data_IF_546510366863
#
_entry.id   IF_546510366863
#
_cell.length_a   1.000
_cell.length_b   1.000
_cell.length_c   1.000
_cell.angle_alpha   90.00
_cell.angle_beta   90.00
_cell.angle_gamma   90.00
#
_symmetry.space_group_name_H-M   'P 1'
#
loop_
_entity.id
_entity.type
_entity.pdbx_description
1 polymer ?
#
# COMPACT_ATOMS: atom_id res chain seq x y z
N UNK A 1 -4.58 2.16 25.78
CA UNK A 1 -4.17 2.21 24.75
C UNK A 1 -4.64 3.05 23.39
N UNK A 2 -5.99 3.23 23.01
CA UNK A 2 -6.23 3.90 22.10
C UNK A 2 -6.05 5.71 22.94
N UNK A 3 -5.70 5.94 23.73
CA UNK A 3 -5.31 7.36 24.37
C UNK A 3 -4.59 8.22 23.07
N UNK A 4 -5.00 9.23 23.12
CA UNK A 4 -4.03 10.41 22.34
C UNK A 4 -2.93 10.11 22.50
N UNK A 5 -1.95 9.62 21.76
CA UNK A 5 -0.38 10.41 22.27
C UNK A 5 0.28 11.82 21.98
N UNK A 6 0.35 12.28 23.22
CA UNK A 6 0.62 13.64 23.43
C UNK A 6 2.24 13.53 23.91
N UNK A 7 2.80 14.40 23.04
CA UNK A 7 4.35 14.59 23.54
C UNK A 7 4.95 15.25 25.11
N UNK A 8 5.11 14.25 25.11
CA UNK A 8 6.00 14.97 26.35
C UNK A 8 7.81 15.14 26.86
N UNK A 9 8.01 15.52 27.76
CA UNK A 9 9.72 15.32 27.93
C UNK A 9 10.65 14.26 28.15
N UNK A 10 9.24 13.10 28.44
CA UNK A 10 9.86 11.87 29.01
C UNK A 10 9.56 10.74 27.74
N UNK A 11 8.61 11.57 27.18
CA UNK A 11 8.15 11.01 25.77
C UNK A 11 8.17 11.90 24.78
N UNK A 12 9.20 12.31 23.86
CA UNK A 12 9.02 13.31 23.35
C UNK A 12 8.36 12.87 21.66
N UNK A 13 8.32 13.59 20.56
CA UNK A 13 8.40 13.42 19.40
C UNK A 13 9.73 13.71 18.82
N UNK A 14 10.52 12.43 18.06
CA UNK A 14 11.56 12.63 18.18
C UNK A 14 11.74 12.22 16.43
N UNK A 15 12.84 11.68 15.76
CA UNK A 15 12.85 11.72 14.32
C UNK A 15 12.74 10.25 14.12
N UNK A 16 12.47 9.18 15.13
CA UNK A 16 12.08 7.81 15.33
C UNK A 16 10.82 7.88 14.83
N UNK A 17 9.77 8.45 15.60
CA UNK A 17 8.34 8.49 15.99
C UNK A 17 7.74 9.01 13.96
N UNK A 18 8.64 10.40 13.49
CA UNK A 18 8.66 10.82 12.24
C UNK A 18 8.57 10.19 11.64
N UNK A 19 9.69 9.28 11.75
CA UNK A 19 9.90 8.09 10.26
C UNK A 19 9.14 6.93 10.30
N UNK A 20 8.28 6.56 11.46
CA UNK A 20 7.90 5.52 11.78
C UNK A 20 6.46 6.15 11.10
N UNK A 21 5.87 7.44 11.41
CA UNK A 21 4.42 7.66 10.74
C UNK A 21 4.48 7.86 9.22
N UNK A 22 5.46 8.47 8.93
CA UNK A 22 5.70 8.51 7.43
C UNK A 22 6.17 7.39 7.17
N UNK A 23 6.52 6.48 7.35
CA UNK A 23 6.81 4.79 6.26
C UNK A 23 5.25 3.98 6.27
N UNK A 24 4.54 3.89 7.76
CA UNK A 24 3.36 3.66 7.83
C UNK A 24 2.22 4.42 7.03
N UNK A 25 2.50 5.56 6.45
CA UNK A 25 1.39 6.68 6.00
C UNK A 25 1.49 6.94 4.44
N UNK A 26 2.83 6.49 4.21
CA UNK A 26 3.14 6.33 2.68
C UNK A 26 4.04 5.64 2.27
N UNK A 27 5.37 6.13 1.18
CA UNK A 27 6.26 5.14 0.84
C UNK A 27 7.25 5.19 1.06
N UNK A 28 7.49 5.82 2.63
CA UNK A 28 8.86 6.09 3.09
C UNK A 28 9.52 7.57 2.55
N UNK A 29 10.21 8.39 4.10
CA UNK A 29 10.09 10.40 3.86
C UNK A 29 11.77 10.03 2.79
N UNK A 30 11.43 11.53 2.68
CA UNK A 30 12.86 12.26 1.87
C UNK A 30 13.34 12.60 3.21
N UNK A 31 14.30 12.92 3.41
CA UNK A 31 15.72 13.59 4.03
C UNK A 31 14.75 14.99 4.42
N UNK A 32 14.34 15.81 3.47
CA UNK A 32 13.70 16.80 3.93
C UNK A 32 12.44 16.74 4.28
N UNK A 33 12.01 15.67 4.43
CA UNK A 33 10.11 15.50 5.04
C UNK A 33 10.63 14.99 6.24
N UNK A 34 11.41 13.86 6.58
CA UNK A 34 11.66 14.01 8.15
C UNK A 34 12.50 15.32 8.78
N UNK A 35 12.63 16.37 8.49
CA UNK A 35 13.36 16.97 8.89
C UNK A 35 12.15 17.91 9.05
N UNK A 36 11.48 18.37 8.17
CA UNK A 36 9.83 19.18 8.21
C UNK A 36 9.25 18.55 9.43
N UNK A 37 8.99 16.85 9.50
CA UNK A 37 8.00 16.61 10.24
C UNK A 37 8.63 16.90 12.05
N UNK A 38 9.64 16.71 11.89
CA UNK A 38 11.12 16.74 13.37
C UNK A 38 10.48 18.43 14.02
N UNK A 39 10.79 19.44 12.90
CA UNK A 39 10.75 20.65 13.33
C UNK A 39 9.02 21.03 13.37
N UNK A 40 8.58 21.02 12.36
CA UNK A 40 7.15 21.31 12.76
C UNK A 40 6.18 20.56 14.14
N UNK A 41 7.07 19.66 14.58
CA UNK A 41 5.81 19.14 15.56
C UNK A 41 4.94 18.01 15.15
N UNK A 42 4.35 17.11 16.10
CA UNK A 42 3.64 15.96 16.03
C UNK A 42 2.11 16.68 15.28
N UNK A 43 1.22 17.57 15.86
CA UNK A 43 0.01 18.08 15.56
C UNK A 43 0.24 18.42 14.31
N UNK A 44 1.25 19.18 14.11
CA UNK A 44 0.90 19.92 11.91
C UNK A 44 1.27 18.56 11.44
N UNK A 45 2.37 17.45 11.49
CA UNK A 45 2.96 16.83 10.35
C UNK A 45 1.09 15.91 10.23
N UNK A 46 1.06 15.44 11.82
CA UNK A 46 -0.26 14.66 11.72
C UNK A 46 -1.82 15.12 11.03
N UNK A 47 -1.95 16.43 10.91
CA UNK A 47 -3.01 16.98 10.71
C UNK A 47 -2.64 17.04 8.67
N UNK A 48 -0.89 17.17 8.74
CA UNK A 48 -0.54 17.30 7.14
C UNK A 48 -0.61 15.53 6.36
N UNK A 49 -0.79 14.62 7.23
CA UNK A 49 -0.57 12.97 6.73
C UNK A 49 -1.92 13.05 6.40
N UNK A 50 -3.21 13.17 7.34
CA UNK A 50 -4.53 13.13 7.41
C UNK A 50 -5.01 14.02 6.36
N UNK A 51 -4.76 15.22 5.94
CA UNK A 51 -5.64 15.93 5.12
C UNK A 51 -4.87 16.33 3.78
N UNK A 52 -3.56 15.50 3.44
CA UNK A 52 -2.67 16.02 2.40
C UNK A 52 -3.01 17.28 2.33
N UNK A 53 -2.09 17.56 0.94
CA UNK A 53 -2.52 19.05 -0.02
C UNK A 53 -2.66 18.43 -1.18
N UNK A 54 -3.26 19.34 -2.19
CA UNK A 54 -4.00 19.42 -3.41
C UNK A 54 -2.86 19.30 -4.24
N UNK A 55 -2.58 18.30 -4.87
CA UNK A 55 -1.53 17.63 -6.18
C UNK A 55 -0.82 18.84 -6.93
N UNK A 56 0.41 18.78 -7.50
CA UNK A 56 0.59 19.98 -8.04
C UNK A 56 0.25 19.17 -9.20
N UNK A 57 -0.11 20.83 -10.04
CA UNK A 57 -0.61 20.67 -11.57
C UNK A 57 0.60 20.00 -12.52
N UNK A 58 2.11 19.68 -12.41
CA UNK A 58 2.81 18.47 -13.27
C UNK A 58 2.45 16.81 -12.88
N UNK A 59 2.06 16.63 -11.62
CA UNK A 59 1.41 15.84 -11.33
C UNK A 59 0.43 15.29 -11.91
N UNK A 60 -0.77 16.14 -11.44
CA UNK A 60 -2.48 15.82 -12.53
C UNK A 60 -2.23 15.92 -13.93
N UNK A 61 -1.27 17.17 -14.63
CA UNK A 61 -1.20 16.67 -16.20
C UNK A 61 -0.24 15.48 -16.38
N UNK A 62 0.52 14.90 -16.01
CA UNK A 62 1.41 13.73 -16.13
C UNK A 62 0.60 12.54 -16.14
N UNK A 63 0.11 12.58 -14.87
CA UNK A 63 -0.90 11.46 -14.51
C UNK A 63 -2.30 11.18 -15.25
N UNK A 64 -2.49 11.98 -15.89
CA UNK A 64 -4.16 12.43 -16.49
C UNK A 64 -3.02 11.53 -18.30
N UNK A 65 -1.88 12.05 -18.79
CA UNK A 65 -1.35 12.06 -20.28
C UNK A 65 -0.89 11.05 -20.18
N UNK A 66 -0.72 10.03 -18.94
CA UNK A 66 -0.25 8.47 -19.00
C UNK A 66 -1.12 7.68 -18.55
N UNK A 67 -2.50 8.24 -17.63
CA UNK A 67 -3.75 7.18 -18.06
C UNK A 67 -5.08 7.58 -19.22
N UNK A 68 -4.47 8.47 -20.16
CA UNK A 68 -5.68 8.79 -21.31
C UNK A 68 -5.48 7.29 -22.34
N UNK A 69 -6.62 7.18 -22.56
CA UNK A 69 -6.72 6.20 -24.08
C UNK A 69 -5.84 6.22 -24.97
N UNK A 70 -5.27 7.25 -25.33
CA UNK A 70 -3.71 7.16 -26.44
C UNK A 70 -2.79 6.37 -25.33
N UNK A 71 -2.24 6.73 -24.45
CA UNK A 71 -1.10 5.85 -23.59
C UNK A 71 -1.59 4.60 -22.77
N UNK A 72 -2.99 4.18 -22.09
CA UNK A 72 -3.31 3.44 -21.44
C UNK A 72 -4.68 3.17 -22.55
N UNK A 73 -5.03 2.24 -23.44
CA UNK A 73 -6.38 1.79 -23.95
C UNK A 73 -6.00 0.30 -23.15
N UNK A 74 -7.58 0.30 -23.68
CA UNK A 74 -8.44 -1.26 -22.84
C UNK A 74 -6.86 -2.49 -22.73
N UNK A 75 -6.48 -2.36 -23.97
CA UNK A 75 -5.66 -3.44 -24.13
C UNK A 75 -4.08 -3.68 -23.95
N UNK A 76 -4.29 -1.92 -23.19
CA UNK A 76 -2.72 -1.30 -22.02
C UNK A 76 -2.04 -3.31 -21.68
N UNK A 77 -0.77 -3.19 -21.55
CA UNK A 77 0.30 -4.06 -20.89
C UNK A 77 0.16 -4.00 -19.35
N UNK A 78 0.23 -4.60 -18.38
CA UNK A 78 0.31 -4.50 -17.04
C UNK A 78 1.00 -3.62 -16.49
N UNK A 79 2.29 -3.98 -17.12
CA UNK A 79 3.59 -2.98 -16.55
C UNK A 79 3.34 -1.43 -16.68
N UNK A 80 2.96 -1.01 -17.64
CA UNK A 80 2.22 0.45 -18.23
C UNK A 80 1.18 0.90 -16.81
N UNK A 81 0.14 0.41 -16.67
CA UNK A 81 -0.50 0.57 -16.13
C UNK A 81 -0.24 0.68 -13.93
N UNK A 82 0.36 -0.28 -13.84
CA UNK A 82 1.43 -0.47 -13.08
C UNK A 82 2.48 0.60 -13.17
N UNK A 83 3.31 1.31 -13.54
CA UNK A 83 3.85 2.36 -13.91
C UNK A 83 3.74 3.70 -13.60
N UNK A 84 2.29 3.84 -14.18
CA UNK A 84 1.26 4.72 -13.71
C UNK A 84 0.83 4.97 -12.06
N UNK A 85 0.97 4.06 -11.52
CA UNK A 85 0.06 3.71 -10.04
C UNK A 85 1.60 4.49 -9.38
N UNK A 86 2.40 3.84 -9.89
CA UNK A 86 4.10 3.73 -9.31
C UNK A 86 4.35 4.93 -9.02
N UNK A 87 3.99 6.01 -10.26
CA UNK A 87 4.66 7.50 -10.86
C UNK A 87 3.51 8.44 -9.54
N UNK A 88 2.10 7.97 -9.36
CA UNK A 88 1.57 8.67 -8.41
C UNK A 88 2.25 8.26 -7.16
N UNK A 89 1.94 7.12 -6.51
CA UNK A 89 2.90 7.02 -4.96
C UNK A 89 3.99 7.65 -4.93
N UNK A 90 4.73 7.81 -6.15
CA UNK A 90 6.32 8.55 -5.65
C UNK A 90 5.79 10.17 -5.57
N UNK A 91 4.77 10.69 -6.28
CA UNK A 91 4.71 12.04 -6.51
C UNK A 91 4.04 12.28 -5.45
N UNK A 92 2.70 11.75 -5.28
CA UNK A 92 1.46 12.53 -4.56
C UNK A 92 1.78 13.48 -3.41
N UNK A 93 1.06 14.43 -3.28
CA UNK A 93 0.65 15.25 -2.15
C UNK A 93 -0.01 14.53 -1.30
N UNK A 94 -0.91 13.74 -1.23
CA UNK A 94 -1.34 12.85 -0.26
C UNK A 94 -1.14 11.53 -0.14
N UNK A 95 0.25 11.07 0.28
CA UNK A 95 0.69 9.53 0.33
C UNK A 95 -0.40 8.47 0.92
N UNK A 96 -1.19 9.18 2.20
CA UNK A 96 -1.56 8.40 3.24
C UNK A 96 -2.96 7.46 2.55
N UNK A 97 -3.41 8.79 0.96
CA UNK A 97 -4.68 8.07 0.54
C UNK A 97 -4.19 7.11 -0.03
N UNK A 98 -2.74 7.02 -1.06
CA UNK A 98 -2.51 6.21 -2.28
C UNK A 98 -2.17 4.83 -1.48
N UNK A 99 -2.01 4.84 0.21
CA UNK A 99 -1.29 4.04 0.94
C UNK A 99 -2.68 3.03 1.29
N UNK A 100 -3.76 3.44 1.62
CA UNK A 100 -5.14 2.95 1.86
C UNK A 100 -5.85 2.55 0.21
N UNK A 101 -5.50 3.26 -0.71
CA UNK A 101 -6.08 2.74 -1.92
C UNK A 101 -5.00 1.86 -2.90
N UNK A 102 -4.25 1.47 -2.46
CA UNK A 102 -3.32 0.07 -2.50
C UNK A 102 -3.83 -1.16 -1.44
N UNK A 103 -4.43 -0.43 -0.06
CA UNK A 103 -4.81 -1.55 0.96
C UNK A 103 -6.32 -2.07 0.27
N UNK A 104 -7.11 -1.16 -0.15
CA UNK A 104 -8.79 -1.57 -0.59
C UNK A 104 -8.42 -2.38 -1.98
N UNK A 105 -7.70 -1.95 -2.62
CA UNK A 105 -7.23 -2.80 -3.81
C UNK A 105 -6.34 -4.31 -3.16
N UNK A 106 -5.73 -4.74 -2.75
CA UNK A 106 -5.90 -5.62 -1.60
C UNK A 106 -7.18 -6.33 -1.13
N UNK A 107 -7.58 -5.44 -0.41
CA UNK A 107 -8.99 -6.03 -0.23
C UNK A 107 -10.07 -6.32 -0.98
N UNK A 108 -10.17 -5.71 -1.99
CA UNK A 108 -11.06 -5.87 -2.94
C UNK A 108 -9.81 -6.44 -4.44
N UNK A 109 -9.61 -7.49 -4.01
CA UNK A 109 -8.95 -8.12 -4.33
C UNK A 109 -8.76 -8.79 -6.57
N UNK A 110 -8.46 -7.60 -7.36
CA UNK A 110 -9.27 -8.32 -8.59
C UNK A 110 -7.83 -8.05 -9.53
N UNK A 111 -7.62 -9.05 -10.20
CA UNK A 111 -6.68 -9.25 -11.23
C UNK A 111 -6.77 -8.95 -12.60
N UNK A 112 -6.21 -7.89 -13.09
CA UNK A 112 -6.19 -7.57 -14.70
C UNK A 112 -5.80 -9.50 -15.92
N UNK A 113 -5.29 -10.04 -14.95
CA UNK A 113 -4.83 -11.36 -15.71
C UNK A 113 -6.22 -12.07 -16.42
N UNK A 114 -7.05 -12.17 -15.20
CA UNK A 114 -8.94 -12.53 -15.50
C UNK A 114 -9.66 -11.45 -16.64
N UNK A 115 -9.48 -9.96 -16.31
CA UNK A 115 -10.13 -8.66 -15.93
C UNK A 115 -9.55 -8.54 -17.76
N UNK A 116 -8.41 -8.94 -18.24
CA UNK A 116 -7.92 -8.41 -19.91
C UNK A 116 -8.27 -7.07 -20.03
N UNK A 117 -8.63 -5.73 -18.94
CA UNK A 117 -8.86 -4.36 -19.81
C UNK A 117 -8.34 -3.53 -18.60
N UNK A 118 -7.18 -2.81 -18.79
CA UNK A 118 -6.59 -1.61 -18.04
C UNK A 118 -7.73 -0.75 -17.92
N UNK A 119 -8.66 -0.39 -18.68
CA UNK A 119 -9.55 0.69 -18.58
C UNK A 119 -10.36 0.21 -17.57
N UNK A 120 -10.85 -0.90 -17.11
CA UNK A 120 -11.70 -1.25 -16.19
C UNK A 120 -11.04 -1.10 -14.73
N UNK A 121 -9.41 -1.88 -14.91
CA UNK A 121 -9.01 -1.46 -13.87
C UNK A 121 -8.45 -0.12 -13.43
N UNK A 122 -8.26 0.52 -14.27
CA UNK A 122 -7.88 2.25 -14.06
C UNK A 122 -9.46 2.94 -13.17
N UNK A 123 -10.59 1.99 -13.77
CA UNK A 123 -11.90 2.64 -13.22
C UNK A 123 -12.36 2.59 -11.83
N UNK A 124 -11.66 0.81 -11.56
CA UNK A 124 -11.51 0.35 -10.67
C UNK A 124 -10.96 1.19 -9.11
N UNK A 125 -9.59 1.26 -9.74
CA UNK A 125 -8.75 2.67 -9.11
C UNK A 125 -9.25 3.58 -8.52
N UNK A 126 -9.79 4.59 -9.47
CA UNK A 126 -10.57 5.54 -9.45
C UNK A 126 -11.58 5.26 -8.34
N UNK A 127 -12.45 4.66 -8.48
CA UNK A 127 -13.38 3.93 -7.47
C UNK A 127 -13.19 4.10 -6.01
N UNK A 128 -12.27 3.04 -5.76
CA UNK A 128 -11.19 2.87 -4.52
C UNK A 128 -10.12 4.01 -4.02
N UNK A 129 -9.32 4.85 -4.74
CA UNK A 129 -9.24 6.17 -4.48
C UNK A 129 -10.10 7.13 -3.95
N UNK A 130 -10.86 7.40 -4.68
CA UNK A 130 -12.32 7.90 -4.42
C UNK A 130 -12.33 8.06 -2.59
N UNK A 131 -12.69 6.45 -2.32
CA UNK A 131 -13.41 6.49 -1.04
C UNK A 131 -12.30 5.97 -0.42
N UNK A 132 -11.22 5.97 -0.92
CA UNK A 132 -9.78 5.25 0.12
C UNK A 132 -10.00 5.94 1.73
N UNK A 133 -10.32 6.94 1.90
CA UNK A 133 -10.11 7.72 3.26
C UNK A 133 -11.70 8.06 3.58
N UNK A 134 -12.70 7.20 2.56
CA UNK A 134 -13.87 8.24 2.88
C UNK A 134 -14.93 6.58 3.41
N UNK A 135 -16.64 6.46 3.11
CA UNK A 135 -16.83 5.56 3.33
C UNK A 135 -16.66 4.30 3.05
N UNK A 136 -16.47 3.20 3.93
CA UNK A 136 -16.26 2.10 3.25
C UNK A 136 -17.75 1.23 2.94
N UNK A 137 -18.94 1.76 3.54
CA UNK A 137 -20.31 1.61 3.10
C UNK A 137 -20.48 1.89 1.37
N UNK A 138 -20.19 2.83 0.92
CA UNK A 138 -20.49 3.35 -0.09
C UNK A 138 -19.41 2.61 -1.32
N UNK A 139 -18.13 2.55 -0.66
CA UNK A 139 -17.39 1.51 -1.26
C UNK A 139 -17.83 0.31 -1.65
N UNK A 140 -18.10 -0.19 -0.69
CA UNK A 140 -18.86 -2.08 -0.85
C UNK A 140 -19.69 -2.00 -1.41
N UNK A 141 -21.12 -0.81 -1.59
CA UNK A 141 -21.94 -0.79 -2.24
C UNK A 141 -21.67 -0.54 -3.98
N UNK A 142 -21.08 0.10 -4.27
CA UNK A 142 -20.16 0.52 -5.80
C UNK A 142 -19.39 -0.32 -5.93
N UNK A 143 -18.47 -0.94 -5.28
CA UNK A 143 -18.13 -2.05 -5.86
C UNK A 143 -18.79 -3.77 -6.62
N UNK A 144 -20.18 -3.75 -5.80
CA UNK A 144 -20.79 -4.82 -6.54
C UNK A 144 -21.33 -4.53 -7.96
N UNK A 145 -20.71 -3.25 -8.73
CA UNK A 145 -21.39 -2.99 -10.22
C UNK A 145 -19.83 -2.54 -10.96
N UNK A 146 -19.02 -2.33 -10.14
CA UNK A 146 -17.56 -1.99 -10.78
C UNK A 146 -17.45 -3.29 -12.24
N UNK A 147 -17.09 -2.48 -13.33
CA UNK A 147 -16.64 -3.44 -14.07
C UNK A 147 -15.93 -4.56 -14.16
N UNK A 148 -14.51 -4.18 -13.77
CA UNK A 148 -13.57 -5.02 -13.27
C UNK A 148 -13.65 -6.34 -12.30
N UNK A 149 -14.44 -5.94 -11.15
CA UNK A 149 -14.85 -7.03 -10.17
C UNK A 149 -16.16 -7.72 -10.89
N UNK A 150 -17.00 -7.18 -11.74
CA UNK A 150 -18.26 -8.04 -12.21
C UNK A 150 -17.65 -8.51 -12.76
N UNK A 151 -15.90 -8.42 -14.17
CA UNK A 151 -15.99 -9.68 -14.87
C UNK A 151 -14.96 -10.42 -13.83
N UNK A 152 -14.20 -10.23 -12.65
CA UNK A 152 -13.03 -10.89 -12.09
C UNK A 152 -14.04 -11.97 -11.28
N UNK A 153 -15.14 -11.87 -10.62
CA UNK A 153 -15.65 -12.98 -10.13
C UNK A 153 -17.64 -12.91 -10.89
N UNK A 154 -17.75 -13.12 -11.49
CA UNK A 154 -18.69 -13.87 -12.67
C UNK A 154 -19.61 -12.72 -12.74
N UNK A 155 -20.48 -11.77 -11.92
CA UNK A 155 -21.25 -11.23 -12.02
C UNK A 155 -22.20 -10.79 -12.83
N UNK A 156 -21.33 -10.63 -14.42
CA UNK A 156 -21.90 -11.10 -15.73
C UNK A 156 -22.54 -11.91 -16.00
N UNK A 157 -22.16 -12.78 -15.12
CA UNK A 157 -22.80 -14.64 -16.08
C UNK A 157 -23.99 -14.77 -15.18
N UNK A 158 -24.29 -14.33 -13.78
CA UNK A 158 -25.29 -14.15 -12.97
C UNK A 158 -27.00 -13.93 -13.60
N UNK A 159 -27.42 -14.64 -13.86
CA UNK A 159 -29.11 -14.37 -14.61
C UNK A 159 -29.76 -15.73 -13.98
N UNK A 160 -30.88 -15.24 -14.02
CA UNK A 160 -31.99 -15.84 -13.86
C UNK A 160 -32.05 -17.31 -14.12
N UNK A 161 -32.73 -17.91 -12.82
CA UNK A 161 -32.33 -19.41 -13.00
C UNK A 161 -31.43 -20.12 -13.13
N UNK A 162 -30.22 -19.16 -12.94
CA UNK A 162 -28.55 -19.88 -13.05
C UNK A 162 -27.91 -18.61 -12.27
N UNK A 163 -28.20 -18.35 -11.02
CA UNK A 163 -27.48 -17.42 -10.18
C UNK A 163 -25.28 -17.95 -10.04
N UNK A 164 -24.75 -17.26 -10.28
CA UNK A 164 -22.92 -17.20 -9.94
C UNK A 164 -23.17 -16.88 -8.62
N UNK A 165 -22.46 -17.79 -7.94
CA UNK A 165 -22.16 -17.84 -6.20
C UNK A 165 -21.01 -17.17 -5.80
N UNK A 166 -20.18 -16.44 -7.06
CA UNK A 166 -18.82 -16.77 -6.73
C UNK A 166 -18.99 -15.23 -5.98
N UNK A 167 -19.52 -14.21 -6.13
CA UNK A 167 -19.89 -12.66 -5.91
C UNK A 167 -20.50 -12.49 -4.44
N UNK A 168 -21.44 -13.39 -4.07
CA UNK A 168 -22.00 -13.32 -2.62
C UNK A 168 -21.09 -14.00 -2.33
N UNK A 169 -20.06 -15.28 -2.35
CA UNK A 169 -19.58 -15.44 -1.44
C UNK A 169 -18.46 -14.96 -1.06
N UNK A 170 -17.87 -13.90 -1.68
CA UNK A 170 -16.74 -13.32 -1.49
C UNK A 170 -17.02 -11.86 -1.37
N UNK A 171 -18.21 -11.48 -1.02
CA UNK A 171 -18.75 -10.56 -0.26
C UNK A 171 -19.17 -10.72 0.86
N UNK A 172 -19.67 -11.80 1.26
CA UNK A 172 -19.83 -12.28 2.61
C UNK A 172 -18.31 -12.07 3.26
N UNK A 173 -17.47 -13.63 2.67
CA UNK A 173 -16.40 -14.03 3.36
C UNK A 173 -15.48 -13.09 3.01
N UNK A 174 -14.75 -12.65 2.36
CA UNK A 174 -13.41 -11.77 2.09
C UNK A 174 -13.69 -10.37 2.55
N UNK A 175 -14.85 -9.54 1.46
CA UNK A 175 -14.97 -8.55 1.53
C UNK A 175 -15.91 -7.87 2.84
N UNK A 176 -16.32 -8.07 3.57
CA UNK A 176 -17.22 -7.76 4.66
C UNK A 176 -17.36 -8.55 6.07
N UNK A 177 -17.93 -10.05 6.26
CA UNK A 177 -17.92 -10.56 7.28
C UNK A 177 -16.79 -11.54 7.84
N UNK A 178 -15.94 -12.27 7.34
CA UNK A 178 -15.03 -13.33 7.27
C UNK A 178 -16.07 -14.80 7.80
N UNK A 179 -15.30 -15.45 7.66
CA UNK A 179 -15.93 -17.27 7.25
C UNK A 179 -16.73 -17.12 8.60
N UNK A 180 -17.60 -17.70 8.78
CA UNK A 180 -18.69 -18.24 10.26
C UNK A 180 -19.77 -17.37 10.40
N UNK A 181 -19.85 -16.10 10.32
CA UNK A 181 -20.63 -15.11 9.79
C UNK A 181 -22.18 -15.32 8.61
N UNK A 182 -22.30 -15.96 8.06
CA UNK A 182 -23.11 -16.79 6.83
C UNK A 182 -23.36 -17.89 7.00
N UNK A 183 -24.43 -18.62 5.92
CA UNK A 183 -24.79 -20.00 6.29
C UNK A 183 -24.82 -20.11 4.09
N UNK A 184 -24.48 -21.13 4.04
CA UNK A 184 -24.61 -21.66 2.90
C UNK A 184 -26.10 -21.19 1.68
N UNK A 185 -27.19 -20.93 2.80
CA UNK A 185 -28.67 -20.90 2.26
C UNK A 185 -28.16 -18.94 1.97
N UNK A 186 -27.74 -18.45 2.70
CA UNK A 186 -27.40 -16.95 2.72
C UNK A 186 -26.69 -16.83 1.33
N UNK A 187 -25.82 -17.36 0.94
CA UNK A 187 -24.66 -17.15 -0.29
C UNK A 187 -25.64 -17.49 -1.21
N UNK A 188 -26.56 -18.58 -1.64
CA UNK A 188 -27.34 -19.22 -2.67
C UNK A 188 -28.63 -18.00 -2.92
N UNK A 189 -28.92 -17.29 -1.94
CA UNK A 189 -30.04 -16.62 -1.36
C UNK A 189 -29.71 -14.83 -2.07
N UNK A 190 -28.20 -14.93 -1.74
CA UNK A 190 -27.52 -13.37 -2.15
C UNK A 190 -26.90 -13.87 -3.49
N UNK A 191 -26.65 -14.88 -3.88
CA UNK A 191 -26.57 -14.92 -5.82
C UNK A 191 -27.64 -14.48 -6.62
N UNK A 192 -28.72 -15.43 -5.94
CA UNK A 192 -30.22 -14.79 -6.78
C UNK A 192 -30.27 -13.49 -6.34
N UNK A 193 -29.81 -12.66 -5.61
CA UNK A 193 -29.88 -11.00 -5.60
C UNK A 193 -29.18 -10.36 -6.80
N UNK A 194 -27.87 -10.86 -6.57
CA UNK A 194 -26.90 -10.64 -7.80
C UNK A 194 -27.26 -10.95 -9.52
N UNK A 195 -28.72 -11.34 -9.48
CA UNK A 195 -28.62 -11.84 -11.41
C UNK A 195 -29.30 -10.42 -11.46
N UNK A 196 -28.72 -10.56 -13.03
CA UNK A 196 -29.12 -9.67 -13.91
C UNK A 196 -28.35 -8.19 -13.85
N UNK A 197 -26.98 -7.78 -13.76
CA UNK A 197 -25.99 -7.09 -13.74
C UNK A 197 -24.88 -7.47 -15.20
N UNK A 198 -25.00 -6.48 -15.66
CA UNK A 198 -23.93 -6.61 -16.59
C UNK A 198 -22.96 -5.54 -17.06
N UNK A 199 -22.19 -5.49 -17.86
CA UNK A 199 -21.19 -4.64 -18.43
C UNK A 199 -21.44 -3.91 -19.46
N UNK A 200 -22.15 -3.06 -19.96
CA UNK A 200 -22.62 -2.50 -21.20
C UNK A 200 -21.67 -1.26 -21.21
N UNK A 201 -21.11 -0.77 -22.11
CA UNK A 201 -20.56 0.74 -22.65
C UNK A 201 -19.17 1.22 -21.62
N UNK A 202 -18.48 0.04 -20.69
CA UNK A 202 -18.01 0.23 -19.89
C UNK A 202 -18.35 0.02 -18.81
N UNK A 203 -19.69 0.39 -18.25
CA UNK A 203 -20.14 0.69 -16.72
C UNK A 203 -20.98 -0.88 -16.48
N UNK A 204 -21.27 -1.11 -15.67
CA UNK A 204 -22.02 -1.60 -14.78
C UNK A 204 -23.57 -1.53 -15.29
N UNK A 205 -24.69 -1.86 -15.18
CA UNK A 205 -25.98 -1.88 -15.62
C UNK A 205 -26.40 -3.04 -15.47
N UNK A 206 -27.98 -2.69 -14.68
CA UNK A 206 -28.90 -3.84 -14.49
C UNK A 206 -29.55 -3.91 -15.00
N UNK A 207 -30.01 -5.18 -15.34
CA UNK A 207 -31.20 -5.64 -16.63
C UNK A 207 -32.24 -6.29 -15.87
N UNK A 208 -33.77 -5.80 -15.79
CA UNK A 208 -34.82 -6.24 -14.82
C UNK A 208 -35.12 -7.67 -15.54
N UNK A 209 -35.25 -7.92 -16.94
CA UNK A 209 -35.29 -9.23 -17.65
C UNK A 209 -34.62 -10.28 -17.30
N UNK A 210 -33.22 -10.36 -17.01
CA UNK A 210 -32.81 -11.19 -16.28
C UNK A 210 -32.35 -10.97 -14.84
N UNK A 211 -32.99 -10.54 -14.42
CA UNK A 211 -33.15 -10.46 -12.78
C UNK A 211 -34.00 -11.42 -12.29
N UNK A 212 -33.64 -12.32 -11.08
CA UNK A 212 -35.06 -12.70 -10.74
C UNK A 212 -35.95 -12.12 -9.67
N UNK A 213 -36.57 -11.81 -9.97
CA UNK A 213 -37.48 -11.12 -8.67
C UNK A 213 -38.13 -11.65 -7.82
N UNK A 214 -38.07 -12.89 -7.39
CA UNK A 214 -39.03 -13.65 -6.48
C UNK A 214 -37.85 -13.11 -5.22
N UNK A 215 -39.04 -13.27 -3.78
CA UNK A 215 -38.23 -13.09 -2.78
C UNK A 215 -37.42 -13.78 -2.56
N UNK A 216 -36.40 -13.32 -1.49
CA UNK A 216 -34.90 -14.15 -1.00
C UNK A 216 -34.97 -13.96 0.23
N UNK A 217 -33.92 -14.73 0.84
CA UNK A 217 -34.40 -14.86 2.58
C UNK A 217 -32.64 -14.73 2.95
N UNK A 218 -32.35 -13.78 3.36
CA UNK A 218 -30.80 -13.54 3.55
C UNK A 218 -30.55 -13.00 4.99
N UNK A 219 -29.99 -13.95 5.93
CA UNK A 219 -29.92 -13.38 7.35
C UNK A 219 -31.19 -13.10 8.47
N UNK A 220 -31.97 -14.18 7.84
CA UNK A 220 -33.23 -14.47 7.95
C UNK A 220 -34.50 -12.77 7.85
N UNK A 221 -33.95 -12.12 6.94
CA UNK A 221 -35.11 -10.94 6.51
C UNK A 221 -35.28 -11.68 4.76
N UNK A 222 -36.54 -11.29 4.50
CA UNK A 222 -37.41 -12.11 3.49
C UNK A 222 -37.77 -10.56 3.01
N UNK A 223 -37.09 -10.43 1.16
CA UNK A 223 -37.62 -9.52 0.09
C UNK A 223 -37.16 -9.66 -0.79
N UNK A 224 -37.75 -8.63 -1.79
CA UNK A 224 -37.59 -8.67 -3.35
C UNK A 224 -35.96 -8.20 -3.63
N UNK A 225 -34.88 -8.61 -3.01
CA UNK A 225 -33.60 -7.93 -2.73
C UNK A 225 -32.99 -7.65 -4.35
N UNK A 226 -31.93 -7.23 -4.28
CA UNK A 226 -31.27 -7.12 -4.94
C UNK A 226 -29.66 -7.02 -4.47
N UNK A 227 -28.64 -6.78 -5.73
CA UNK A 227 -27.21 -6.55 -4.96
C UNK A 227 -26.78 -5.96 -3.94
N UNK A 228 -27.17 -4.40 -4.11
CA UNK A 228 -27.01 -3.51 -3.57
C UNK A 228 -27.96 -3.54 -1.98
N UNK A 229 -28.97 -3.84 -1.39
CA UNK A 229 -29.60 -4.64 -0.68
C UNK A 229 -28.67 -5.76 0.22
N UNK A 230 -28.08 -6.77 -0.37
CA UNK A 230 -27.19 -7.48 -0.01
C UNK A 230 -25.86 -7.02 1.04
N UNK A 231 -25.40 -6.59 0.25
CA UNK A 231 -24.38 -5.31 0.27
C UNK A 231 -24.69 -4.87 1.80
N UNK A 232 -25.70 -3.51 2.26
CA UNK A 232 -26.16 -2.67 3.37
C UNK A 232 -26.27 -3.97 4.63
N UNK A 233 -27.19 -5.07 4.24
CA UNK A 233 -26.77 -6.64 5.26
C UNK A 233 -25.76 -6.68 5.53
N UNK A 234 -25.00 -7.33 4.97
CA UNK A 234 -23.65 -7.18 5.14
C UNK A 234 -23.19 -6.26 6.17
N UNK A 235 -23.33 -5.13 5.90
CA UNK A 235 -22.98 -3.44 6.48
C UNK A 235 -23.48 -3.45 7.59
N UNK A 236 -25.15 -4.02 8.38
CA UNK A 236 -25.52 -4.18 9.06
C UNK A 236 -25.50 -5.16 9.93
N UNK A 237 -24.89 -6.07 9.61
CA UNK A 237 -23.74 -7.47 10.48
C UNK A 237 -23.08 -7.21 11.55
N UNK A 238 -23.01 -7.92 12.58
CA UNK A 238 -22.44 -7.53 13.72
C UNK A 238 -20.61 -7.38 13.36
N UNK A 239 -20.51 -8.51 12.96
CA UNK A 239 -19.20 -9.12 12.11
C UNK A 239 -18.46 -8.09 11.23
N UNK A 240 -19.29 -7.00 10.37
CA UNK A 240 -18.30 -6.18 9.55
C UNK A 240 -17.67 -5.28 9.91
N UNK A 241 -18.12 -4.34 11.00
CA UNK A 241 -17.15 -3.36 11.58
C UNK A 241 -15.51 -4.35 12.12
N UNK A 242 -16.07 -5.21 12.69
CA UNK A 242 -14.69 -6.26 13.77
C UNK A 242 -14.35 -6.95 12.54
N UNK A 243 -14.28 -6.81 11.21
CA UNK A 243 -13.80 -7.85 10.37
C UNK A 243 -13.02 -6.65 9.78
N UNK A 244 -13.53 -5.87 9.23
CA UNK A 244 -12.90 -4.39 8.65
C UNK A 244 -11.41 -3.52 9.52
N UNK A 245 -11.71 -3.49 10.79
CA UNK A 245 -11.26 -3.07 11.44
C UNK A 245 -9.84 -3.54 11.75
N UNK A 246 -9.94 -5.33 12.00
CA UNK A 246 -9.11 -6.36 12.06
C UNK A 246 -7.67 -5.80 11.01
N UNK A 247 -8.58 -5.84 9.98
CA UNK A 247 -7.32 -5.34 8.34
C UNK A 247 -6.59 -4.17 8.74
N UNK A 248 -7.48 -3.11 8.84
CA UNK A 248 -6.51 -1.58 9.24
C UNK A 248 -6.05 -1.89 10.38
N UNK A 249 -6.00 -2.59 11.44
CA UNK A 249 -5.31 -2.55 12.64
C UNK A 249 -4.37 -3.33 12.14
N UNK A 250 -4.54 -4.63 11.49
CA UNK A 250 -3.34 -5.40 10.68
C UNK A 250 -2.24 -4.36 9.98
N UNK A 251 -2.72 -3.64 8.78
CA UNK A 251 -1.94 -2.94 7.82
C UNK A 251 -1.52 -1.61 8.43
N UNK A 252 -1.70 -1.07 9.80
CA UNK A 252 -1.37 -0.07 10.49
C UNK A 252 -0.58 0.17 11.55
N UNK A 253 -0.77 -0.93 12.48
CA UNK A 253 0.05 -1.13 13.98
C UNK A 253 0.84 -3.00 13.67
N UNK A 254 0.03 -3.91 13.49
CA UNK A 254 0.80 -5.32 13.71
C UNK A 254 0.55 -6.32 13.06
N UNK A 255 1.18 -6.70 12.02
CA UNK A 255 1.64 -8.07 11.21
C UNK A 255 1.15 -9.40 12.28
N UNK A 256 2.03 -9.07 13.27
CA UNK A 256 2.37 -10.03 14.03
C UNK A 256 1.67 -10.65 15.34
N UNK A 257 1.03 -9.19 16.00
CA UNK A 257 -0.18 -10.06 17.42
C UNK A 257 -1.52 -8.85 17.11
N UNK A 258 -2.49 -9.82 17.01
CA UNK A 258 -4.20 -9.59 16.86
C UNK A 258 -4.06 -8.25 18.14
N UNK A 259 -5.42 -7.65 17.71
CA UNK A 259 -5.31 -6.37 18.26
C UNK A 259 -6.06 -7.39 19.69
N UNK A 260 -5.96 -6.76 20.66
CA UNK A 260 -6.60 -6.90 22.24
C UNK A 260 -8.17 -6.52 21.68
N UNK A 261 -8.75 -7.44 22.88
CA UNK A 261 -10.45 -7.56 22.25
C UNK A 261 -11.06 -6.21 22.49
N UNK A 262 -10.79 -5.54 23.11
CA UNK A 262 -11.14 -4.02 23.93
C UNK A 262 -10.47 -3.24 22.53
N UNK A 263 -9.49 -3.39 22.16
CA UNK A 263 -9.15 -1.85 21.44
C UNK A 263 -10.05 -2.25 20.25
N UNK A 264 -10.16 -3.70 19.23
CA UNK A 264 -11.12 -3.76 18.63
C UNK A 264 -12.61 -3.55 18.45
N UNK A 265 -12.93 -3.42 19.44
CA UNK A 265 -14.62 -3.58 19.81
C UNK A 265 -14.45 -2.01 19.70
N UNK A 266 -13.95 -1.36 20.15
CA UNK A 266 -13.68 0.18 20.37
C UNK A 266 -13.64 0.78 18.78
N UNK A 267 -12.33 0.11 18.16
CA UNK A 267 -11.99 0.68 16.89
C UNK A 267 -13.41 0.64 15.62
N UNK A 268 -13.60 -1.15 16.24
CA UNK A 268 -15.16 -1.56 15.18
C UNK A 268 -16.67 -0.80 15.59
N UNK A 269 -16.74 -0.23 16.94
CA UNK A 269 -18.01 0.99 17.14
C UNK A 269 -17.85 1.79 16.93
N UNK A 270 -16.52 2.85 16.52
CA UNK A 270 -16.52 4.16 15.94
C UNK A 270 -16.66 4.12 14.88
N UNK A 271 -15.94 2.91 13.68
CA UNK A 271 -16.45 2.98 12.30
C UNK A 271 -17.94 2.36 11.89
N UNK A 272 -18.59 1.56 12.76
CA UNK A 272 -19.98 1.61 12.40
C UNK A 272 -20.42 2.94 12.88
N UNK A 273 -20.74 3.86 14.04
CA UNK A 273 -21.16 5.06 14.48
C UNK A 273 -21.02 6.16 13.41
N UNK A 274 -19.55 5.93 12.79
CA UNK A 274 -19.53 7.06 11.62
C UNK A 274 -19.92 6.82 10.46
N UNK A 275 -20.93 6.07 10.17
CA UNK A 275 -21.19 5.23 8.93
C UNK A 275 -20.17 4.65 8.26
N UNK A 276 -19.59 4.32 8.41
CA UNK A 276 -17.88 3.59 7.94
C UNK A 276 -16.97 4.31 7.44
N UNK A 277 -16.81 5.51 8.07
CA UNK A 277 -15.54 6.52 7.53
C UNK A 277 -14.32 5.86 8.12
N UNK A 278 -13.25 5.28 6.60
CA UNK A 278 -12.07 4.59 7.10
C UNK A 278 -11.09 5.61 7.44
N UNK A 279 -11.22 6.89 7.23
CA UNK A 279 -10.19 7.81 7.75
C UNK A 279 -10.29 8.33 9.45
N UNK A 280 -11.53 8.26 9.70
CA UNK A 280 -11.62 8.51 11.33
C UNK A 280 -10.98 6.93 11.84
N UNK A 281 -11.37 5.90 11.74
CA UNK A 281 -10.98 4.87 12.08
C UNK A 281 -9.32 5.03 12.00
N UNK A 282 -8.83 5.33 10.95
CA UNK A 282 -7.19 5.05 10.89
C UNK A 282 -6.32 6.60 11.80
N UNK A 283 -7.45 7.39 11.28
CA UNK A 283 -6.93 9.06 12.32
C UNK A 283 -6.66 8.22 13.68
N UNK A 284 -7.37 8.06 14.45
CA UNK A 284 -7.24 7.57 15.55
C UNK A 284 -6.59 6.74 15.80
N UNK A 285 -6.19 5.22 15.35
CA UNK A 285 -4.98 4.66 15.01
C UNK A 285 -3.69 5.86 15.41
N UNK A 286 -3.78 6.17 14.36
CA UNK A 286 -2.25 6.78 14.13
C UNK A 286 -2.06 7.81 15.18
N UNK A 287 -3.11 8.53 15.45
CA UNK A 287 -2.88 9.44 16.66
C UNK A 287 -2.25 8.83 18.14
N UNK A 288 -2.90 7.31 18.09
CA UNK A 288 -3.18 6.60 19.57
C UNK A 288 -1.47 6.30 20.24
N UNK A 289 -1.64 6.72 21.36
CA UNK A 289 -0.19 6.07 21.71
C UNK A 289 0.04 4.34 21.89
N UNK A 290 -0.91 3.68 21.43
CA UNK A 290 -0.88 1.94 20.50
C UNK A 290 0.22 2.26 19.27
N UNK A 291 -0.25 3.29 18.43
CA UNK A 291 0.73 3.57 17.29
C UNK A 291 2.36 3.93 17.38
N UNK A 292 2.47 4.24 18.11
CA UNK A 292 3.84 4.82 18.89
C UNK A 292 4.54 3.81 19.95
N UNK A 293 3.89 2.60 20.37
CA UNK A 293 4.47 1.56 21.06
C UNK A 293 5.27 0.66 20.63
N UNK A 294 6.35 -0.25 21.48
CA UNK A 294 6.50 -1.49 20.31
C UNK A 294 5.78 -2.25 19.94
N UNK A 295 4.41 -2.56 20.53
CA UNK A 295 3.91 -3.09 19.19
C UNK A 295 3.23 -2.67 17.99
N UNK A 296 3.67 -1.92 17.90
CA UNK A 296 3.57 -1.23 16.45
C UNK A 296 4.87 -0.97 15.75
N UNK A 297 5.94 -0.19 16.79
CA UNK A 297 6.96 -0.07 15.78
C UNK A 297 8.02 -1.09 15.05
N UNK A 298 8.01 -0.98 14.11
CA UNK A 298 9.17 -2.37 13.01
C UNK A 298 8.07 -3.80 13.05
N UNK A 299 6.87 -3.80 13.50
CA UNK A 299 6.25 -4.59 13.39
C UNK A 299 5.18 -5.40 11.92
N UNK A 300 5.87 -4.77 11.16
CA UNK A 300 5.12 -5.27 9.57
C UNK A 300 6.63 -5.37 9.07
N UNK A 301 6.46 -6.61 8.33
CA UNK A 301 7.38 -6.55 7.11
C UNK A 301 7.19 -5.65 5.36
N UNK A 302 7.81 -4.79 5.30
CA UNK A 302 7.76 -4.00 4.12
C UNK A 302 7.59 -4.22 2.90
N UNK A 303 6.21 -4.43 2.48
CA UNK A 303 5.53 -5.16 1.49
C UNK A 303 7.02 -4.83 -0.13
N UNK A 304 6.75 -5.26 -0.98
CA UNK A 304 7.56 -4.96 -2.17
C UNK A 304 7.84 -3.64 -3.02
N UNK A 305 5.69 -2.74 -3.25
CA UNK A 305 5.77 -2.09 -3.86
C UNK A 305 6.59 -0.66 -2.56
N UNK A 306 6.25 -0.66 -1.32
CA UNK A 306 6.81 0.33 -0.25
C UNK A 306 8.30 -0.19 -0.21
N UNK A 307 9.06 -1.37 -0.16
CA UNK A 307 10.34 -1.47 -0.26
C UNK A 307 11.47 -0.76 -1.46
N UNK A 308 10.73 -0.64 -2.56
CA UNK A 308 10.98 -0.45 -4.26
C UNK A 308 11.15 1.44 -4.19
N UNK A 309 9.95 1.97 -3.54
CA UNK A 309 9.31 3.18 -3.80
C UNK A 309 9.93 4.13 -2.53
N UNK A 310 10.11 3.32 -1.53
CA UNK A 310 11.18 3.98 -0.14
C UNK A 310 12.53 4.03 -0.42
N UNK A 311 13.41 3.12 -0.95
CA UNK A 311 14.70 3.21 -1.65
C UNK A 311 14.61 4.20 -2.39
N UNK A 312 13.48 4.66 -3.31
CA UNK A 312 13.76 5.92 -4.82
C UNK A 312 13.48 7.41 -3.72
N UNK A 313 12.89 7.22 -3.24
CA UNK A 313 12.20 8.45 -1.89
C UNK A 313 13.42 8.81 -1.25
N UNK A 314 13.66 7.72 -0.43
CA UNK A 314 15.14 7.97 0.42
C UNK A 314 16.28 8.30 0.09
N UNK A 315 16.67 8.09 -1.03
CA UNK A 315 17.37 8.53 -1.91
C UNK A 315 17.71 10.48 -2.63
N UNK A 316 15.80 10.47 -2.88
CA UNK A 316 15.43 11.35 -3.35
C UNK A 316 15.73 11.27 -5.30
N UNK A 317 15.38 10.55 -5.39
CA UNK A 317 15.72 9.86 -7.06
C UNK A 317 14.94 9.93 -8.02
N UNK A 318 15.01 10.41 -9.32
CA UNK A 318 14.14 10.27 -10.22
C UNK A 318 14.19 9.45 -11.56
N UNK A 319 13.74 7.88 -11.14
CA UNK A 319 13.94 6.80 -12.06
C UNK A 319 12.57 6.73 -12.92
N UNK A 320 12.85 6.07 -13.51
CA UNK A 320 11.41 5.76 -14.93
C UNK A 320 10.61 4.46 -13.83
N UNK A 321 9.93 5.04 -13.85
CA UNK A 321 8.45 3.56 -12.98
C UNK A 321 8.41 2.61 -14.13
N UNK A 322 8.71 2.15 -14.92
CA UNK A 322 8.33 1.26 -15.57
C UNK A 322 9.29 0.11 -15.36
N UNK A 323 10.22 0.59 -15.33
CA UNK A 323 11.23 -0.41 -14.70
C UNK A 323 11.17 -1.16 -13.73
N UNK A 324 10.69 -0.35 -13.06
CA UNK A 324 10.23 -0.39 -11.49
C UNK A 324 9.54 -1.36 -11.98
N UNK A 325 8.00 -0.91 -12.38
CA UNK A 325 6.87 -1.80 -12.21
C UNK A 325 7.35 -3.30 -13.36
N UNK A 326 8.64 -3.35 -14.04
CA UNK A 326 8.56 -4.57 -14.61
C UNK A 326 10.05 -5.22 -13.52
N UNK A 327 10.48 -4.98 -12.49
CA UNK A 327 11.31 -5.82 -11.34
C UNK A 327 10.26 -6.13 -10.24
N UNK A 328 9.08 -5.37 -10.29
CA UNK A 328 8.25 -5.76 -9.02
C UNK A 328 7.79 -7.41 -9.17
N UNK A 329 7.29 -8.20 -10.29
CA UNK A 329 7.45 -9.33 -10.09
C UNK A 329 8.39 -10.09 -9.64
N UNK A 330 9.58 -10.19 -9.60
CA UNK A 330 10.81 -10.82 -8.96
C UNK A 330 10.44 -11.14 -7.48
N UNK A 331 9.73 -9.53 -6.65
CA UNK A 331 9.68 -9.51 -5.07
C UNK A 331 8.21 -10.01 -4.89
N UNK A 332 7.27 -10.43 -5.68
CA UNK A 332 5.94 -10.82 -5.59
C UNK A 332 5.01 -10.28 -5.38
N UNK A 333 4.58 -8.35 -5.43
CA UNK A 333 3.64 -7.68 -5.55
C UNK A 333 3.43 -6.42 -6.81
N UNK A 334 2.75 -7.33 -7.46
CA UNK A 334 2.21 -6.82 -8.98
C UNK A 334 1.13 -5.67 -8.98
N UNK A 335 1.29 -4.55 -8.79
CA UNK A 335 -0.69 -3.85 -8.62
C UNK A 335 -1.18 -4.29 -9.60
N UNK A 336 -2.22 -4.17 -9.57
CA UNK A 336 -3.24 -4.96 -10.34
C UNK A 336 -3.53 -6.57 -11.06
N UNK A 337 -2.19 -7.41 -10.12
CA UNK A 337 -2.66 -8.33 -10.33
C UNK A 337 -2.17 -9.40 -8.97
N UNK A 338 -3.16 -9.32 -8.20
CA UNK A 338 -3.22 -10.11 -7.05
C UNK A 338 -3.63 -11.18 -7.54
N UNK A 339 -2.20 -12.62 -6.98
CA UNK A 339 -2.51 -13.80 -7.24
C UNK A 339 -3.80 -14.51 -7.00
N UNK A 340 -4.59 -14.43 -6.01
CA UNK A 340 -5.90 -14.58 -5.88
C UNK A 340 -7.16 -13.62 -5.47
N UNK A 341 -8.65 -14.50 -4.98
CA UNK A 341 -9.50 -13.08 -4.53
C UNK A 341 -9.19 -13.07 -3.34
N UNK A 342 -8.30 -13.57 -2.57
CA UNK A 342 -8.04 -12.92 -0.94
C UNK A 342 -6.80 -11.91 -1.31
N UNK A 343 -6.29 -11.55 -2.36
CA UNK A 343 -5.31 -10.64 -2.23
C UNK A 343 -3.87 -11.20 -2.16
N UNK A 344 -3.04 -10.43 -1.67
CA UNK A 344 -1.83 -10.60 -1.55
C UNK A 344 -1.70 -11.05 0.31
N UNK A 345 -0.84 -12.25 0.44
CA UNK A 345 -0.89 -12.43 2.34
C UNK A 345 -0.44 -11.66 3.39
N UNK A 346 0.33 -10.85 2.47
CA UNK A 346 1.00 -9.91 3.56
C UNK A 346 2.09 -10.73 4.21
N UNK A 347 3.07 -9.79 5.28
CA UNK A 347 4.11 -10.48 6.37
C UNK A 347 4.89 -11.57 6.05
N UNK A 348 4.81 -12.63 7.01
CA UNK A 348 5.97 -13.17 6.49
C UNK A 348 6.17 -13.55 5.13
N UNK A 349 5.47 -13.82 4.39
CA UNK A 349 4.94 -14.31 3.20
C UNK A 349 5.75 -13.28 1.88
N UNK A 350 6.17 -12.18 2.24
CA UNK A 350 7.01 -11.11 1.79
C UNK A 350 8.79 -11.82 1.74
N UNK A 351 9.13 -12.59 2.51
CA UNK A 351 10.64 -12.96 2.94
C UNK A 351 10.55 -14.22 2.68
N UNK A 352 11.38 -15.08 1.73
CA UNK A 352 11.50 -16.19 1.25
C UNK A 352 12.73 -16.44 0.04
N UNK A 353 13.23 -17.18 0.47
CA UNK A 353 15.05 -17.05 -0.42
C UNK A 353 15.14 -16.41 -1.73
N UNK A 354 14.03 -16.71 -2.12
CA UNK A 354 14.04 -16.01 -4.18
C UNK A 354 13.65 -14.11 -3.66
N UNK A 355 12.90 -13.69 -2.93
CA UNK A 355 12.12 -12.49 -2.98
C UNK A 355 13.70 -11.80 -1.79
N UNK A 356 14.27 -12.40 -1.52
CA UNK A 356 14.87 -12.06 -0.35
C UNK A 356 16.39 -11.32 -1.57
N UNK A 357 16.73 -12.42 -2.42
CA UNK A 357 17.85 -12.49 -3.31
C UNK A 357 16.96 -11.18 -3.99
N UNK A 358 15.71 -11.12 -5.13
CA UNK A 358 15.35 -10.36 -5.94
C UNK A 358 15.19 -8.78 -4.91
N UNK A 359 14.81 -8.56 -3.68
CA UNK A 359 15.14 -7.18 -2.84
C UNK A 359 16.84 -6.57 -2.91
N UNK A 360 17.60 -7.79 -2.72
CA UNK A 360 19.28 -7.59 -2.53
C UNK A 360 19.32 -6.54 -4.20
N UNK A 361 19.02 -7.17 -4.96
CA UNK A 361 19.41 -7.23 -6.28
C UNK A 361 18.54 -5.74 -6.83
N UNK A 362 17.77 -5.72 -6.21
CA UNK A 362 16.98 -4.41 -6.38
C UNK A 362 17.41 -3.01 -5.90
N UNK A 363 17.70 -3.50 -4.80
CA UNK A 363 18.51 -2.16 -4.09
C UNK A 363 19.73 -2.07 -4.89
N UNK A 364 20.73 -3.29 -5.44
CA UNK A 364 22.21 -3.05 -5.95
C UNK A 364 21.85 -2.18 -7.56
N UNK A 365 20.76 -2.90 -8.14
CA UNK A 365 20.52 -1.95 -9.37
C UNK A 365 20.21 -0.44 -8.88
N UNK A 366 19.72 -0.31 -7.69
CA UNK A 366 18.57 1.33 -7.29
C UNK A 366 20.26 2.01 -6.80
N UNK A 367 21.42 1.78 -6.51
CA UNK A 367 22.57 2.33 -5.51
C UNK A 367 23.46 2.27 -7.00
N UNK A 368 23.58 1.36 -8.11
CA UNK A 368 24.65 1.24 -9.29
C UNK A 368 24.08 2.70 -9.83
N UNK A 369 25.53 3.22 -10.38
CA UNK A 369 25.04 4.01 -10.88
C UNK A 369 25.79 3.63 -13.44
N UNK A 370 26.09 2.36 -13.45
CA UNK A 370 26.01 1.56 -14.32
C UNK A 370 24.70 0.97 -14.64
N UNK A 371 23.60 0.65 -14.13
CA UNK A 371 22.76 -0.38 -14.12
C UNK A 371 21.61 0.40 -15.03
N UNK A 372 21.55 0.06 -16.90
CA UNK A 372 21.01 0.44 -17.42
C UNK A 372 19.77 0.53 -17.63
N UNK A 373 18.47 0.63 -16.53
CA UNK A 373 17.61 0.85 -16.41
C UNK A 373 17.50 2.09 -15.54
N UNK A 374 17.90 2.08 -13.98
CA UNK A 374 18.02 3.61 -13.37
C UNK A 374 19.20 3.80 -13.26
N UNK A 375 20.45 3.48 -13.65
CA UNK A 375 22.08 4.27 -13.97
C UNK A 375 21.99 5.09 -12.59
N UNK A 376 22.71 6.44 -13.29
CA UNK A 376 22.80 7.53 -12.22
C UNK A 376 22.16 8.40 -11.41
N UNK A 377 20.64 8.22 -12.29
CA UNK A 377 19.44 8.94 -11.61
C UNK A 377 19.02 8.59 -10.08
N UNK A 378 19.74 7.56 -9.60
CA UNK A 378 19.31 6.94 -8.42
C UNK A 378 21.37 7.01 -7.69
N UNK A 379 21.74 7.87 -7.67
CA UNK A 379 23.52 7.47 -7.58
C UNK A 379 23.31 8.07 -5.97
N UNK A 380 23.42 6.98 -5.16
CA UNK A 380 24.06 7.36 -3.91
C UNK A 380 25.14 8.38 -3.72
N UNK A 381 26.23 8.43 -4.23
CA UNK A 381 27.59 9.55 -4.29
C UNK A 381 26.98 10.88 -4.85
N UNK A 382 26.27 10.97 -5.98
CA UNK A 382 25.44 12.27 -6.24
C UNK A 382 24.65 12.84 -4.84
N UNK A 383 23.83 12.12 -4.40
CA UNK A 383 22.79 11.98 -2.92
C UNK A 383 23.75 12.70 -2.05
N UNK A 384 24.74 11.87 -1.63
CA UNK A 384 25.66 11.64 -0.39
C UNK A 384 26.33 13.46 -1.06
N UNK A 385 26.83 13.97 -2.09
CA UNK A 385 27.46 15.00 -2.01
C UNK A 385 26.32 16.29 -1.99
N UNK A 386 25.19 16.25 -2.69
CA UNK A 386 24.67 17.11 -2.43
C UNK A 386 23.66 17.75 -1.28
N UNK A 387 23.68 16.86 0.01
CA UNK A 387 24.14 16.71 1.24
C UNK A 387 24.68 17.02 2.15
N UNK A 388 26.14 17.65 1.60
CA UNK A 388 27.76 17.86 1.82
C UNK A 388 28.05 16.96 2.99
N UNK A 389 28.01 15.38 2.49
CA UNK A 389 28.26 14.42 3.72
C UNK A 389 29.82 14.18 2.42
N UNK A 390 31.04 13.75 3.61
CA UNK A 390 32.02 13.89 2.91
C UNK A 390 33.05 13.01 3.54
N UNK A 391 32.99 12.79 4.88
CA UNK A 391 33.52 11.60 5.38
C UNK A 391 32.66 10.27 5.69
N UNK A 392 33.28 9.27 5.97
CA UNK A 392 33.13 7.75 6.18
C UNK A 392 31.55 7.83 7.24
N UNK A 393 31.97 8.70 7.99
CA UNK A 393 31.35 8.90 9.75
C UNK A 393 29.70 9.73 9.01
N UNK A 394 30.08 11.09 8.25
CA UNK A 394 29.09 11.58 7.82
C UNK A 394 28.20 10.82 6.75
N UNK A 395 28.76 10.23 6.19
CA UNK A 395 28.20 9.27 4.83
C UNK A 395 27.07 8.15 5.72
N UNK A 396 28.11 7.34 6.51
CA UNK A 396 27.22 6.66 7.49
C UNK A 396 26.08 6.52 8.79
N UNK A 397 26.11 7.48 8.97
CA UNK A 397 25.66 8.30 9.65
C UNK A 397 24.17 9.15 9.23
N UNK A 398 24.28 9.77 8.12
CA UNK A 398 23.64 10.07 7.67
C UNK A 398 22.34 9.15 6.67
N UNK A 399 23.11 8.24 5.94
CA UNK A 399 22.39 6.88 5.48
C UNK A 399 21.28 6.34 6.18
N UNK A 400 22.13 6.11 7.97
CA UNK A 400 21.77 5.25 8.73
C UNK A 400 20.11 6.54 9.36
N UNK A 401 20.30 7.45 9.49
CA UNK A 401 19.37 8.40 9.72
C UNK A 401 18.29 8.72 9.21
N UNK A 402 18.40 8.44 7.74
CA UNK A 402 17.74 8.89 6.48
C UNK A 402 16.75 7.44 6.11
N UNK A 403 17.51 6.15 6.13
CA UNK A 403 16.70 5.06 5.74
C UNK A 403 15.82 3.83 7.11
N UNK A 404 16.56 4.61 8.81
CA UNK A 404 16.35 3.83 9.41
C UNK A 404 16.47 4.63 10.42
N UNK A 405 16.31 6.11 10.86
CA UNK A 405 16.44 6.57 11.98
C UNK A 405 16.92 6.80 12.96
N UNK A 406 18.66 6.14 12.41
CA UNK A 406 19.58 5.86 13.64
C UNK A 406 19.34 4.59 14.57
N UNK A 407 18.36 4.01 13.58
CA UNK A 407 17.58 2.89 14.82
C UNK A 407 18.49 1.75 14.25
N UNK A 408 19.52 1.07 14.84
CA UNK A 408 20.35 0.00 14.35
C UNK A 408 20.77 -0.98 15.20
N UNK A 409 20.86 -2.11 15.44
CA UNK A 409 21.65 -3.18 16.89
C UNK A 409 23.23 -2.52 17.18
N UNK A 410 23.57 -2.71 18.04
CA UNK A 410 24.67 -2.57 18.18
C UNK A 410 26.01 -2.79 17.42
N UNK A 411 26.91 -2.08 17.22
CA UNK A 411 28.17 -2.91 16.23
C UNK A 411 27.09 -2.58 14.77
N UNK A 412 26.32 -2.44 14.47
CA UNK A 412 25.94 -1.91 13.08
C UNK A 412 26.79 -0.94 12.17
N UNK A 413 26.60 0.27 12.93
CA UNK A 413 27.15 0.97 12.53
C UNK A 413 29.12 1.38 12.81
N UNK A 414 29.41 0.74 13.16
CA UNK A 414 30.77 0.46 13.30
C UNK A 414 31.22 -0.75 12.27
N UNK A 415 30.40 -1.85 11.99
CA UNK A 415 30.55 -2.63 10.64
C UNK A 415 30.51 -2.02 9.28
N UNK A 416 30.19 -1.00 9.23
CA UNK A 416 29.74 0.42 8.06
C UNK A 416 30.92 0.92 7.92
N UNK A 417 31.09 1.69 9.01
CA UNK A 417 32.71 2.00 8.96
C UNK A 417 33.76 1.39 8.90
N UNK A 418 34.01 0.21 9.15
CA UNK A 418 34.54 -0.86 8.79
C UNK A 418 35.02 -1.28 7.80
N UNK A 419 33.68 -1.96 7.05
CA UNK A 419 33.73 -2.16 5.50
C UNK A 419 34.60 -0.76 5.00
N UNK A 420 33.67 0.51 4.80
CA UNK A 420 34.36 1.56 4.01
C UNK A 420 35.95 1.69 4.30
N UNK A 421 36.62 1.31 5.58
CA UNK A 421 38.13 1.68 5.56
C UNK A 421 38.64 0.36 5.13
N UNK A 422 38.47 -1.06 5.56
CA UNK A 422 39.41 -1.93 4.20
C UNK A 422 38.79 -1.79 2.71
N UNK A 423 37.86 -0.83 2.48
CA UNK A 423 37.44 -0.81 0.83
C UNK A 423 38.38 0.52 -0.11
N UNK A 424 38.97 1.37 1.11
CA UNK A 424 40.28 2.14 0.66
C UNK A 424 41.28 1.37 0.10
N UNK A 425 41.41 -0.02 0.77
CA UNK A 425 42.27 -0.92 0.67
C UNK A 425 42.17 -1.53 -0.87
N UNK A 426 41.13 -1.58 -1.33
CA UNK A 426 40.72 -2.58 -2.62
C UNK A 426 41.55 -1.59 -3.66
N UNK A 427 42.34 -2.14 -4.82
CA UNK A 427 42.63 -1.75 -5.74
C UNK A 427 41.31 -1.75 -6.75
N UNK A 428 41.13 -0.28 -7.55
CA UNK A 428 40.61 -0.03 -8.41
C UNK A 428 41.36 0.21 -9.66
N UNK A 429 40.25 -0.23 -11.08
CA UNK A 429 41.59 0.16 -12.50
C UNK A 429 41.64 1.75 -12.14
N UNK A 430 42.66 1.53 -13.00
CA UNK A 430 43.97 2.64 -13.20
C UNK A 430 43.33 4.27 -13.35
N UNK A 431 42.23 3.79 -14.80
CA UNK A 431 41.54 5.26 -14.90
C UNK A 431 40.99 5.51 -13.47
N UNK A 432 40.44 5.26 -12.74
CA UNK A 432 39.53 6.06 -11.96
C UNK A 432 40.26 6.86 -11.15
N UNK A 433 39.60 8.02 -10.57
CA UNK A 433 40.09 9.07 -10.08
C UNK A 433 39.52 9.10 -8.57
N UNK A 434 40.12 9.72 -7.37
CA UNK A 434 40.05 9.36 -6.05
C UNK A 434 38.40 9.92 -5.66
N UNK A 435 37.78 10.59 -6.78
CA UNK A 435 35.96 10.50 -6.49
C UNK A 435 35.55 9.80 -7.07
N UNK A 436 36.22 8.96 -8.45
CA UNK A 436 35.11 7.49 -8.65
C UNK A 436 35.73 6.33 -7.32
N UNK A 437 36.80 6.09 -7.14
CA UNK A 437 36.83 5.17 -5.89
C UNK A 437 35.79 5.59 -4.37
N UNK A 438 35.97 6.89 -4.22
CA UNK A 438 34.66 7.50 -3.43
C UNK A 438 33.53 7.23 -3.76
N UNK A 439 33.15 7.51 -5.05
CA UNK A 439 31.59 6.94 -5.06
C UNK A 439 31.52 5.53 -5.18
N UNK A 440 31.97 4.89 -5.43
CA UNK A 440 32.35 3.50 -5.60
C UNK A 440 31.50 2.75 -4.19
N UNK A 441 32.85 3.81 -3.46
CA UNK A 441 32.34 2.81 -1.79
C UNK A 441 30.84 3.62 -1.11
N UNK A 442 30.97 4.66 -1.30
CA UNK A 442 28.95 5.85 -1.28
C UNK A 442 28.16 4.47 -1.54
N UNK A 443 28.55 3.93 -3.46
CA UNK A 443 27.64 3.17 -3.44
C UNK A 443 27.09 1.99 -2.85
N UNK A 444 28.39 1.03 -2.41
CA UNK A 444 28.64 0.18 -1.56
C UNK A 444 28.10 0.06 -0.43
N UNK A 445 28.01 1.35 0.68
CA UNK A 445 27.68 1.36 1.63
C UNK A 445 26.12 1.77 1.56
N UNK A 446 25.50 2.23 0.74
CA UNK A 446 23.87 2.34 0.62
C UNK A 446 23.18 1.46 0.67
N UNK A 447 24.17 0.23 -0.24
CA UNK A 447 23.29 -1.08 -0.18
C UNK A 447 23.28 -1.68 0.91
N UNK A 448 24.30 -1.85 1.60
CA UNK A 448 24.49 -2.44 2.29
C UNK A 448 23.51 -2.02 3.28
N UNK A 449 23.13 -0.84 3.56
CA UNK A 449 22.16 -0.11 4.62
C UNK A 449 20.75 -0.69 4.25
N UNK A 450 20.88 -0.72 2.95
CA UNK A 450 19.35 -0.63 2.09
C UNK A 450 19.39 -2.61 2.49
N UNK A 451 20.14 -3.28 2.88
CA UNK A 451 20.29 -4.89 3.06
C UNK A 451 20.00 -5.12 4.51
N UNK A 452 19.99 -4.21 5.51
CA UNK A 452 20.22 -4.47 6.76
C UNK A 452 18.54 -5.25 6.83
N UNK A 453 18.45 -5.93 8.14
CA UNK A 453 17.25 -6.15 8.12
C UNK A 453 16.19 -5.49 9.00
N UNK A 454 16.87 -4.26 9.60
CA UNK A 454 16.09 -2.91 9.94
C UNK A 454 15.52 -2.39 8.88
N UNK A 455 15.91 -2.25 7.44
CA UNK A 455 15.17 -2.02 6.36
C UNK A 455 14.51 -2.32 6.09
N UNK A 456 13.96 -4.06 6.29
CA UNK A 456 13.08 -4.96 5.95
C UNK A 456 11.79 -4.71 6.63
N UNK A 457 11.73 -3.74 7.62
CA UNK A 457 10.61 -3.26 8.57
C UNK A 457 10.38 -1.89 8.74
N UNK A 458 8.73 -1.89 8.96
CA UNK A 458 8.58 -0.77 8.83
C UNK A 458 7.16 -0.38 10.66
#
# INVERSE_FOLDING_TARGET
>A
MLDPYLPTAADPWDRRKAGHLLRRTGFGPTHAELDAAVRDGFEATMRRVLTGRPESDDLARTSDFMASERSLPAGAPLPRLTAWWLDRMLKTAHPLREKLSLFWHNHFATSHAKVGNARFMLGQYRLIHRHALGSFRDLLIEMGIDPAMMVWLDITESVRGRPNENYARELMELFSLGIGNYTETDIREAARAFTGYKVTGGTGVFTPREHDPTPKTVFGRTGAFRGDDIARMCLDHPACARFVVRKLYRAFVSEAEPPAAEVLDALATQFRDSGYDTGRVVATILRSKLFFSAAAYRQRIKPPVEFALGIVRGLEATVGTLPLAEALPGLGQVPFAPPSVKGWDGGPAWLNAQTLLARNNLALALTSAEDSRFGRRSDPAAFLARHGKTTDVEVVDFLLGVFLQGDVPAGSRERLLGYLEQAKGVRHPGYWSAADAAGHRSRAVTHLVLTLPEFQLD
#
